data_IF_118489825639
#
_entry.id   IF_118489825639
#
_cell.length_a   1.000
_cell.length_b   1.000
_cell.length_c   1.000
_cell.angle_alpha   90.00
_cell.angle_beta   90.00
_cell.angle_gamma   90.00
#
_symmetry.space_group_name_H-M   'P 1'
#
loop_
_entity.id
_entity.type
_entity.pdbx_description
1 polymer ?
#
# COMPACT_ATOMS: atom_id res chain seq x y z
N UNK A 1 -6.72 6.30 9.45
CA UNK A 1 -5.95 6.97 10.52
C UNK A 1 -6.06 6.71 11.59
N UNK A 2 -5.56 6.17 12.64
CA UNK A 2 -5.78 7.14 13.92
C UNK A 2 -4.63 7.20 14.68
N UNK A 3 -4.48 8.40 15.56
CA UNK A 3 -3.73 9.11 16.67
C UNK A 3 -2.77 9.78 15.64
N UNK A 4 -3.11 9.90 14.46
CA UNK A 4 -2.13 10.46 13.76
C UNK A 4 -1.34 9.83 12.40
N UNK A 5 -1.25 8.23 13.40
CA UNK A 5 -0.73 7.46 11.94
C UNK A 5 -1.29 6.68 11.47
N UNK A 6 -0.80 6.78 9.98
CA UNK A 6 -1.30 6.10 9.05
C UNK A 6 -1.38 4.49 9.02
N UNK A 7 -2.22 3.81 8.63
CA UNK A 7 -2.19 2.20 8.66
C UNK A 7 -2.27 1.56 7.03
N UNK A 8 -1.72 0.69 6.64
CA UNK A 8 -2.28 -0.18 5.35
C UNK A 8 -2.16 -1.38 5.43
N UNK A 9 -3.18 -1.44 5.12
CA UNK A 9 -3.51 -2.67 4.91
C UNK A 9 -3.60 -3.66 3.61
N UNK A 10 -2.86 -4.69 2.88
CA UNK A 10 -3.18 -5.42 1.62
C UNK A 10 -3.25 -7.14 1.78
N UNK A 11 -4.05 -7.26 0.83
CA UNK A 11 -4.12 -9.05 1.00
C UNK A 11 -4.05 -9.34 -0.59
N UNK A 12 -4.45 -10.73 -1.00
CA UNK A 12 -4.29 -11.34 -2.01
C UNK A 12 -5.62 -12.17 -1.96
N UNK A 13 -5.99 -12.38 -3.48
CA UNK A 13 -7.22 -13.68 -3.47
C UNK A 13 -6.44 -14.81 -3.98
N UNK A 14 -6.62 -16.17 -2.33
CA UNK A 14 -5.87 -17.63 -2.95
C UNK A 14 -7.06 -18.22 -3.52
N UNK A 15 -6.70 -19.07 -4.76
CA UNK A 15 -7.07 -20.02 -5.29
C UNK A 15 -6.21 -21.19 -5.29
N UNK A 16 -6.76 -22.42 -5.97
CA UNK A 16 -6.26 -23.56 -5.81
C UNK A 16 -5.09 -23.75 -6.51
N UNK A 17 -4.60 -23.12 -7.42
CA UNK A 17 -3.46 -23.04 -8.10
C UNK A 17 -2.28 -21.75 -7.89
N UNK A 18 -2.79 -20.86 -6.47
CA UNK A 18 -2.04 -19.78 -6.43
C UNK A 18 -0.52 -20.49 -5.49
N UNK A 19 0.18 -19.65 -5.96
CA UNK A 19 1.74 -19.40 -5.29
C UNK A 19 2.10 -18.82 -4.35
N UNK A 20 2.20 -19.09 -2.86
CA UNK A 20 2.63 -18.53 -1.95
C UNK A 20 3.45 -16.63 -1.73
N UNK A 21 4.27 -17.57 -2.83
CA UNK A 21 5.16 -16.17 -3.08
C UNK A 21 4.67 -15.01 -3.98
N UNK A 22 4.22 -15.16 -4.88
CA UNK A 22 3.55 -14.92 -5.45
C UNK A 22 2.15 -13.94 -4.95
N UNK A 23 1.64 -14.36 -4.26
CA UNK A 23 0.12 -13.63 -3.38
C UNK A 23 0.88 -12.91 -2.34
N UNK A 24 1.62 -13.07 -1.57
CA UNK A 24 2.67 -12.10 -1.31
C UNK A 24 3.39 -10.94 -1.70
N UNK A 25 3.64 -11.09 -2.85
CA UNK A 25 4.88 -10.19 -3.80
C UNK A 25 2.99 -9.36 -4.24
N UNK A 26 2.48 -9.67 -4.64
CA UNK A 26 0.83 -9.23 -4.68
C UNK A 26 0.49 -7.98 -3.50
N UNK A 27 0.31 -8.72 -2.70
CA UNK A 27 -0.57 -7.89 -1.47
C UNK A 27 0.69 -6.58 -1.19
N UNK A 28 1.96 -7.19 -1.10
CA UNK A 28 3.13 -5.79 -1.30
C UNK A 28 2.83 -4.92 -2.07
N UNK A 29 2.70 -4.91 -3.23
CA UNK A 29 2.67 -4.29 -3.94
C UNK A 29 1.60 -3.28 -4.04
N UNK A 30 0.29 -3.94 -3.76
CA UNK A 30 -0.81 -3.15 -3.20
C UNK A 30 -0.41 -2.41 -2.34
N UNK A 31 -0.17 -2.53 -0.78
CA UNK A 31 0.19 -1.97 -0.12
C UNK A 31 1.12 -0.79 -0.55
N UNK A 32 2.41 -0.69 -0.95
CA UNK A 32 3.43 0.15 -1.61
C UNK A 32 2.30 1.01 -2.39
N UNK A 33 1.69 0.81 -3.31
CA UNK A 33 1.01 1.96 -3.75
C UNK A 33 0.15 2.76 -3.01
N UNK A 34 -0.44 2.73 -2.27
CA UNK A 34 -1.37 3.50 -1.07
C UNK A 34 0.00 4.34 -0.45
N UNK A 35 1.32 3.63 -0.22
CA UNK A 35 2.24 4.29 0.25
C UNK A 35 3.24 5.73 -0.33
N UNK A 36 3.30 5.13 -1.70
CA UNK A 36 3.79 6.16 -2.66
C UNK A 36 2.86 7.05 -2.74
N UNK A 37 1.22 7.04 -2.96
CA UNK A 37 0.10 7.90 -3.15
C UNK A 37 0.16 9.06 -2.02
N UNK A 38 0.23 8.17 -0.44
CA UNK A 38 0.73 9.07 0.58
C UNK A 38 1.78 10.22 0.57
N UNK A 39 2.90 9.65 0.20
CA UNK A 39 4.48 10.35 -0.35
C UNK A 39 4.03 11.43 -1.32
N UNK A 40 3.49 11.30 -2.08
CA UNK A 40 3.10 12.39 -3.48
C UNK A 40 2.25 13.02 -2.58
N UNK A 41 1.29 12.99 -1.93
CA UNK A 41 0.04 14.15 -1.37
C UNK A 41 0.54 14.84 -0.46
N UNK A 42 1.90 14.49 0.49
CA UNK A 42 2.17 15.13 1.29
C UNK A 42 3.12 16.14 0.25
N UNK A 43 4.07 15.50 -0.62
CA UNK A 43 4.97 16.35 -1.14
C UNK A 43 4.24 17.22 -2.02
N UNK A 44 3.15 16.98 -2.27
CA UNK A 44 2.57 18.19 -3.12
C UNK A 44 1.87 19.45 -2.19
N UNK A 45 1.49 19.17 -1.17
CA UNK A 45 1.07 19.87 -0.12
C UNK A 45 2.18 21.11 0.28
N UNK A 46 3.84 20.27 0.27
CA UNK A 46 4.95 20.87 0.87
C UNK A 46 5.40 21.42 -0.71
N UNK A 47 4.81 21.45 -1.43
CA UNK A 47 5.52 22.35 -2.77
C UNK A 47 4.61 23.31 -2.79
N UNK A 48 3.11 23.74 -2.37
CA UNK A 48 2.65 24.90 -2.42
C UNK A 48 2.28 25.46 -1.30
N UNK A 49 3.33 25.62 -0.44
CA UNK A 49 3.48 26.57 0.55
C UNK A 49 4.77 27.61 0.24
#
# INVERSE_FOLDING_TARGET
>A
IQDGQAYVQAGAGVVIDSNPKHEYKESLKKAIALWKAKEQSENELSEGE
#
